data_IF_164101092544
#
_entry.id   IF_164101092544
#
_cell.length_a   1.000
_cell.length_b   1.000
_cell.length_c   1.000
_cell.angle_alpha   90.00
_cell.angle_beta   90.00
_cell.angle_gamma   90.00
#
_symmetry.space_group_name_H-M   'P 1'
#
loop_
_entity.id
_entity.type
_entity.pdbx_description
1 polymer ?
#
# COMPACT_ATOMS: atom_id res chain seq x y z
N UNK A 1 -46.72 -26.79 -22.79
CA UNK A 1 -46.31 -25.89 -21.44
C UNK A 1 -45.03 -26.20 -21.42
N UNK A 2 -43.72 -26.21 -21.77
CA UNK A 2 -42.50 -26.92 -20.94
C UNK A 2 -42.30 -25.77 -19.85
N UNK A 3 -41.88 -26.08 -18.61
CA UNK A 3 -41.52 -25.59 -17.54
C UNK A 3 -39.91 -26.63 -17.45
N UNK A 4 -39.03 -25.15 -18.01
CA UNK A 4 -37.61 -25.01 -17.83
C UNK A 4 -36.96 -25.29 -16.15
N UNK A 5 -36.19 -26.43 -15.48
CA UNK A 5 -36.22 -26.70 -14.43
C UNK A 5 -35.36 -25.00 -13.92
N UNK A 6 -35.98 -24.44 -13.12
CA UNK A 6 -35.22 -23.91 -12.34
C UNK A 6 -34.08 -24.33 -11.42
N UNK A 7 -32.86 -24.51 -11.97
CA UNK A 7 -31.48 -24.53 -11.08
C UNK A 7 -31.32 -24.41 -9.63
N UNK A 8 -31.33 -24.87 -8.86
CA UNK A 8 -31.18 -24.60 -7.59
C UNK A 8 -29.33 -24.66 -7.28
N UNK A 9 -28.81 -23.33 -7.82
CA UNK A 9 -27.53 -22.92 -7.48
C UNK A 9 -27.77 -22.03 -6.25
N UNK A 10 -28.41 -22.03 -5.18
CA UNK A 10 -28.34 -20.77 -3.77
C UNK A 10 -27.56 -21.30 -2.94
N UNK A 11 -27.78 -22.26 -2.34
CA UNK A 11 -27.36 -22.67 -0.98
C UNK A 11 -25.76 -23.04 -0.68
N UNK A 12 -24.84 -23.73 -1.81
CA UNK A 12 -23.73 -23.79 -1.11
C UNK A 12 -22.58 -22.95 -1.60
N UNK A 13 -23.16 -22.00 -2.94
CA UNK A 13 -22.25 -20.88 -3.30
C UNK A 13 -21.64 -20.31 -2.82
N UNK A 14 -22.42 -19.88 -1.36
CA UNK A 14 -22.29 -18.59 -0.82
C UNK A 14 -21.92 -19.05 0.62
N UNK A 15 -21.80 -20.20 0.83
CA UNK A 15 -21.32 -20.60 2.09
C UNK A 15 -19.91 -19.95 2.89
N UNK A 16 -18.84 -19.12 1.87
CA UNK A 16 -18.21 -18.49 2.30
C UNK A 16 -18.31 -16.92 2.48
N UNK A 17 -19.77 -16.74 2.85
CA UNK A 17 -20.40 -14.99 2.60
C UNK A 17 -21.49 -15.55 4.39
N UNK A 18 -21.08 -16.43 4.91
CA UNK A 18 -21.56 -16.62 6.66
C UNK A 18 -20.73 -15.97 7.02
N UNK A 19 -21.33 -15.58 8.47
CA UNK A 19 -20.40 -14.25 9.68
C UNK A 19 -19.55 -14.69 10.07
N UNK A 20 -19.44 -16.06 10.11
CA UNK A 20 -18.04 -16.96 10.54
C UNK A 20 -16.90 -16.61 9.42
N UNK A 21 -17.37 -17.18 8.14
CA UNK A 21 -16.24 -16.83 7.20
C UNK A 21 -15.47 -15.74 7.11
N UNK A 22 -16.66 -14.12 6.87
CA UNK A 22 -16.63 -12.90 6.80
C UNK A 22 -15.28 -12.64 8.51
N UNK A 23 -15.70 -13.04 9.63
CA UNK A 23 -14.76 -12.72 10.64
C UNK A 23 -13.88 -13.60 10.49
N UNK A 24 -13.29 -14.92 9.98
CA UNK A 24 -12.34 -15.57 10.00
C UNK A 24 -11.39 -14.58 9.12
N UNK A 25 -11.89 -14.03 7.82
CA UNK A 25 -11.02 -13.00 7.03
C UNK A 25 -10.75 -11.91 7.18
N UNK A 26 -11.49 -10.87 8.30
CA UNK A 26 -11.29 -9.88 9.26
C UNK A 26 -9.57 -10.10 9.81
N UNK A 27 -10.16 -11.29 10.60
CA UNK A 27 -9.10 -11.60 11.54
C UNK A 27 -7.54 -11.93 10.99
N UNK A 28 -7.77 -12.51 9.98
CA UNK A 28 -6.62 -13.22 9.24
C UNK A 28 -5.64 -11.92 8.49
N UNK A 29 -7.02 -10.75 8.10
CA UNK A 29 -6.02 -9.65 7.64
C UNK A 29 -5.78 -8.72 9.17
N UNK A 30 -6.27 -8.78 9.37
CA UNK A 30 -5.45 -7.88 10.91
C UNK A 30 -4.05 -8.74 11.46
N UNK A 31 -4.27 -9.73 11.63
CA UNK A 31 -2.22 -10.51 11.58
C UNK A 31 -1.92 -10.70 10.62
N UNK A 32 -2.47 -11.03 9.26
CA UNK A 32 -1.28 -10.69 8.07
C UNK A 32 -0.98 -9.22 8.32
N UNK A 33 -1.84 -8.27 8.54
CA UNK A 33 -0.86 -6.78 8.40
C UNK A 33 -0.02 -6.71 9.34
N UNK A 34 0.16 -7.46 10.63
CA UNK A 34 0.76 -7.26 11.34
C UNK A 34 2.04 -7.77 11.28
N UNK A 35 1.98 -8.95 10.72
CA UNK A 35 3.42 -9.44 9.50
C UNK A 35 3.90 -9.04 8.79
N UNK A 36 3.16 -8.19 8.12
CA UNK A 36 3.22 -7.80 7.07
C UNK A 36 4.20 -6.49 7.37
N UNK A 37 3.96 -5.84 7.98
CA UNK A 37 4.84 -4.40 8.59
C UNK A 37 5.99 -5.03 10.04
N UNK A 38 5.53 -5.68 10.98
CA UNK A 38 6.47 -6.22 11.31
C UNK A 38 8.18 -6.18 11.03
N UNK A 39 8.40 -6.10 9.66
CA UNK A 39 9.84 -6.69 9.67
C UNK A 39 10.28 -4.93 9.49
N UNK A 40 10.09 -4.59 8.63
CA UNK A 40 10.33 -2.75 8.46
C UNK A 40 9.76 -2.03 9.24
N UNK A 41 9.42 -2.24 10.47
CA UNK A 41 8.94 -1.39 11.20
C UNK A 41 10.28 -1.44 12.53
N UNK A 42 10.93 -2.96 12.14
CA UNK A 42 12.00 -3.32 12.73
C UNK A 42 13.27 -2.54 12.49
N UNK A 43 13.36 -2.00 11.04
CA UNK A 43 14.45 -1.42 10.19
C UNK A 43 14.12 0.07 10.44
N UNK A 44 12.97 0.44 10.65
CA UNK A 44 12.42 1.78 10.70
C UNK A 44 13.37 2.12 12.64
N UNK A 45 13.07 1.45 13.50
CA UNK A 45 13.53 1.77 14.51
C UNK A 45 14.91 2.44 14.92
N UNK A 46 15.64 1.94 14.04
CA UNK A 46 17.38 2.36 13.86
C UNK A 46 17.19 3.72 13.71
N UNK A 47 16.37 4.49 13.08
CA UNK A 47 15.94 5.86 12.15
C UNK A 47 15.30 7.00 13.54
N UNK A 48 14.15 5.40 14.59
CA UNK A 48 13.50 6.39 15.49
C UNK A 48 12.27 7.03 14.24
N UNK A 49 12.10 6.13 12.84
CA UNK A 49 10.70 6.31 12.61
C UNK A 49 9.68 5.67 12.26
N UNK A 50 8.27 5.81 11.85
CA UNK A 50 7.63 5.26 11.84
C UNK A 50 6.54 4.65 10.66
N UNK A 51 5.96 4.01 10.48
CA UNK A 51 5.06 3.40 9.39
C UNK A 51 5.27 4.81 8.02
N UNK A 52 4.73 5.53 8.80
CA UNK A 52 3.84 7.33 7.90
C UNK A 52 5.04 7.25 7.65
N UNK A 53 6.64 7.42 7.93
CA UNK A 53 7.92 8.10 6.99
C UNK A 53 7.94 6.41 5.74
N UNK A 54 7.44 5.43 6.22
CA UNK A 54 7.88 4.11 5.53
C UNK A 54 6.80 4.36 3.88
N UNK A 55 5.84 4.86 4.49
CA UNK A 55 4.65 5.27 3.71
C UNK A 55 5.29 6.11 2.31
N UNK A 56 5.45 7.39 3.07
CA UNK A 56 6.16 8.78 2.68
C UNK A 56 7.20 8.12 1.40
N UNK A 57 8.21 7.56 1.63
CA UNK A 57 9.66 6.86 1.10
C UNK A 57 9.29 6.22 0.07
N UNK A 58 8.10 5.03 0.41
CA UNK A 58 7.84 3.97 -0.87
C UNK A 58 6.67 5.22 -2.02
N UNK A 59 5.83 5.80 -1.25
CA UNK A 59 5.35 6.89 -2.87
C UNK A 59 6.17 7.47 -3.37
N UNK A 60 6.91 8.25 -2.53
CA UNK A 60 7.93 9.02 -3.28
C UNK A 60 9.09 8.57 -4.44
N UNK A 61 9.42 7.04 -3.74
CA UNK A 61 9.96 6.10 -4.79
C UNK A 61 9.38 6.12 -5.93
N UNK A 62 7.97 5.30 -5.50
CA UNK A 62 7.27 5.29 -6.89
C UNK A 62 6.74 6.66 -8.31
N UNK A 63 6.91 7.60 -7.43
CA UNK A 63 6.51 8.65 -8.26
C UNK A 63 8.06 9.58 -7.80
N UNK A 64 9.20 9.87 -8.67
CA UNK A 64 9.95 10.94 -8.32
C UNK A 64 9.62 12.21 -8.75
N UNK A 65 9.44 13.49 -8.40
CA UNK A 65 8.98 14.29 -8.83
C UNK A 65 7.25 14.68 -8.22
N UNK A 66 6.83 13.79 -7.23
CA UNK A 66 5.41 13.90 -7.04
C UNK A 66 5.47 15.39 -5.95
N UNK A 67 4.22 15.76 -6.07
CA UNK A 67 4.01 16.95 -5.24
C UNK A 67 3.49 16.61 -3.93
N UNK A 68 3.98 17.53 -2.79
CA UNK A 68 2.98 17.15 -1.19
C UNK A 68 1.30 17.11 -1.21
N UNK A 69 0.85 17.37 -2.37
CA UNK A 69 -0.44 17.58 -2.38
C UNK A 69 -0.92 16.24 -2.73
N UNK A 70 -0.12 15.74 -4.24
CA UNK A 70 -0.25 14.41 -4.54
C UNK A 70 -0.12 13.24 -3.86
N UNK A 71 0.96 12.92 -2.57
CA UNK A 71 0.90 12.22 -1.19
C UNK A 71 -0.23 12.62 -0.64
N UNK A 72 0.07 13.18 -0.42
CA UNK A 72 -1.24 13.46 0.88
C UNK A 72 -2.38 12.92 0.29
N UNK A 73 -3.07 13.06 -1.15
CA UNK A 73 -4.54 12.55 -1.62
C UNK A 73 -4.03 10.64 -1.83
N UNK A 74 -2.74 10.49 -1.84
CA UNK A 74 -2.73 8.76 -2.05
C UNK A 74 -2.44 8.56 -0.60
N UNK A 75 -1.74 9.04 0.69
CA UNK A 75 -1.74 8.56 1.74
C UNK A 75 -2.97 8.76 3.00
N UNK A 76 -4.10 9.49 2.15
CA UNK A 76 -5.15 9.72 3.01
C UNK A 76 -4.79 10.10 4.53
N UNK A 77 -3.78 11.08 4.86
CA UNK A 77 -3.69 11.34 6.18
C UNK A 77 -3.90 13.42 6.24
N UNK A 78 -3.71 13.66 7.33
CA UNK A 78 -3.82 15.24 7.14
C UNK A 78 -2.72 15.99 7.16
N UNK A 79 -2.80 17.12 6.98
CA UNK A 79 -1.42 17.81 6.12
C UNK A 79 -0.39 18.00 7.30
N UNK A 80 -1.18 18.55 7.98
CA UNK A 80 -0.52 18.46 9.86
C UNK A 80 0.86 17.21 9.58
N UNK A 81 -0.09 16.04 9.80
CA UNK A 81 0.64 14.78 10.05
C UNK A 81 1.95 14.38 8.94
N UNK A 82 2.07 15.10 7.77
CA UNK A 82 1.99 14.71 6.17
C UNK A 82 3.61 15.69 6.43
N UNK A 83 3.13 16.84 6.58
CA UNK A 83 4.45 17.99 6.95
C UNK A 83 5.33 17.89 7.98
N UNK A 84 5.30 16.97 9.25
CA UNK A 84 6.00 16.14 10.20
C UNK A 84 7.02 15.42 9.52
N UNK A 85 5.87 14.44 9.01
CA UNK A 85 6.89 13.51 8.48
C UNK A 85 8.14 13.60 7.52
N UNK A 86 7.59 14.44 6.53
CA UNK A 86 8.48 15.02 5.72
C UNK A 86 9.56 15.83 6.15
N UNK A 87 9.57 16.84 7.02
CA UNK A 87 10.45 17.83 7.95
C UNK A 87 11.39 16.68 8.47
N UNK A 88 10.76 15.95 9.01
CA UNK A 88 12.13 14.67 9.43
C UNK A 88 13.25 14.36 8.66
N UNK A 89 12.10 13.55 7.65
CA UNK A 89 12.78 12.66 6.25
C UNK A 89 13.98 14.37 5.09
N UNK A 90 13.72 15.14 4.90
CA UNK A 90 14.29 16.40 4.68
C UNK A 90 15.45 16.73 5.26
N UNK A 91 15.02 16.94 7.15
CA UNK A 91 16.20 17.13 7.90
C UNK A 91 17.13 16.00 7.87
N UNK A 92 17.03 14.87 7.91
CA UNK A 92 18.02 13.89 8.04
C UNK A 92 18.65 13.52 6.51
N UNK A 93 18.32 14.12 5.23
CA UNK A 93 18.62 13.51 4.61
C UNK A 93 18.50 13.20 3.45
N UNK A 94 16.89 12.36 3.74
CA UNK A 94 16.33 10.99 2.59
C UNK A 94 15.35 11.72 1.61
N UNK A 95 14.93 12.82 2.24
CA UNK A 95 14.31 13.54 0.74
C UNK A 95 14.57 14.95 0.35
N UNK A 96 14.59 15.54 -1.05
CA UNK A 96 15.32 16.16 -1.65
C UNK A 96 13.51 16.78 -1.65
N UNK A 97 13.54 18.22 -1.59
CA UNK A 97 12.18 19.16 -1.51
C UNK A 97 12.51 20.25 -2.26
N UNK A 98 12.41 20.37 -3.87
CA UNK A 98 12.52 21.27 -4.81
C UNK A 98 11.35 22.11 -5.29
N UNK A 99 11.39 23.31 -5.01
CA UNK A 99 10.30 25.03 -5.43
C UNK A 99 10.12 24.35 -6.97
N UNK A 100 8.90 24.21 -7.57
CA UNK A 100 8.25 23.81 -8.58
C UNK A 100 8.71 24.93 -9.63
N UNK A 101 9.09 24.59 -10.90
CA UNK A 101 9.49 25.91 -12.06
C UNK A 101 8.45 26.73 -12.31
N UNK A 102 6.82 25.97 -12.88
CA UNK A 102 5.88 26.50 -13.00
C UNK A 102 4.55 27.23 -11.99
N UNK A 103 4.71 26.80 -10.94
CA UNK A 103 4.30 26.81 -9.59
C UNK A 103 4.94 27.41 -8.36
N UNK A 104 5.80 27.91 -8.01
CA UNK A 104 6.18 27.99 -6.62
C UNK A 104 5.78 28.03 -5.58
N UNK A 105 4.10 27.76 -5.55
CA UNK A 105 3.50 26.97 -4.30
C UNK A 105 3.97 25.78 -4.01
N UNK A 106 4.46 24.66 -5.44
CA UNK A 106 4.53 23.11 -5.61
C UNK A 106 5.34 22.96 -4.78
N UNK A 107 5.82 21.66 -4.13
CA UNK A 107 6.87 21.19 -3.62
C UNK A 107 7.15 19.43 -4.31
N UNK A 108 8.37 19.60 -5.18
CA UNK A 108 8.27 18.31 -5.86
C UNK A 108 9.47 17.66 -4.99
N UNK A 109 8.78 16.24 -4.66
CA UNK A 109 9.92 15.45 -3.64
C UNK A 109 10.32 14.46 -4.53
N UNK A 110 11.72 14.13 -3.76
CA UNK A 110 12.04 12.87 -4.71
C UNK A 110 13.58 12.17 -3.37
N UNK A 111 13.67 10.56 -4.07
CA UNK A 111 14.57 10.31 -2.54
C UNK A 111 15.84 11.05 -2.67
N UNK A 112 16.65 10.76 -1.61
CA UNK A 112 18.01 11.25 -2.37
C UNK A 112 18.45 9.61 -1.94
N UNK A 113 20.05 9.24 -2.73
CA UNK A 113 20.27 8.12 -2.51
C UNK A 113 20.02 7.29 -1.04
N UNK A 114 20.69 8.09 -0.35
CA UNK A 114 20.34 7.42 1.55
C UNK A 114 18.78 7.49 1.61
N UNK A 115 17.71 7.95 0.92
CA UNK A 115 16.14 7.58 0.82
C UNK A 115 16.18 6.43 0.22
N UNK A 116 16.86 6.17 -0.71
CA UNK A 116 16.64 5.41 -1.88
C UNK A 116 16.94 4.35 -1.09
N UNK A 117 18.07 3.87 -0.70
CA UNK A 117 18.73 3.20 0.23
C UNK A 117 18.07 1.97 1.31
N UNK A 118 17.29 3.16 2.30
CA UNK A 118 16.74 2.97 2.99
C UNK A 118 15.20 1.89 3.08
N UNK A 119 14.65 3.11 1.84
CA UNK A 119 13.62 2.26 0.96
C UNK A 119 13.41 1.36 0.50
N UNK A 120 14.87 0.66 -0.46
CA UNK A 120 15.05 -0.39 -0.93
C UNK A 120 14.81 -1.15 0.13
N UNK A 121 15.68 -1.13 1.28
CA UNK A 121 15.58 -2.23 2.47
C UNK A 121 14.00 -2.31 3.15
N UNK A 122 13.53 -1.74 3.28
CA UNK A 122 12.08 -1.74 4.20
C UNK A 122 11.07 -2.40 2.54
N UNK A 123 11.71 -2.22 1.63
CA UNK A 123 10.51 -2.95 0.94
C UNK A 123 10.70 -4.02 0.42
N UNK A 124 12.00 -4.13 0.32
CA UNK A 124 12.95 -5.77 0.01
C UNK A 124 12.45 -6.72 1.28
N UNK A 125 12.04 -6.13 2.67
CA UNK A 125 11.42 -6.89 3.83
C UNK A 125 10.08 -7.15 3.60
N UNK A 126 9.51 -6.53 3.04
CA UNK A 126 8.11 -6.45 2.72
C UNK A 126 8.02 -8.14 1.56
N UNK A 127 8.59 -7.56 0.64
CA UNK A 127 8.91 -8.22 -0.85
C UNK A 127 9.53 -9.84 -0.28
N UNK A 128 10.10 -9.55 0.74
CA UNK A 128 10.41 -11.53 0.95
C UNK A 128 9.51 -12.04 1.72
N UNK A 129 8.52 -11.36 2.69
CA UNK A 129 7.60 -11.67 3.03
C UNK A 129 6.54 -12.03 2.15
N UNK A 130 6.04 -11.74 1.26
CA UNK A 130 5.12 -11.99 0.01
C UNK A 130 5.52 -12.92 -0.38
N UNK A 131 6.53 -12.56 -0.98
CA UNK A 131 7.25 -14.17 -1.97
C UNK A 131 7.63 -15.24 -1.29
N UNK A 132 7.66 -15.43 0.14
CA UNK A 132 7.36 -16.81 0.90
C UNK A 132 5.90 -16.87 0.99
N UNK A 133 5.11 -16.48 1.27
CA UNK A 133 3.57 -16.39 1.03
C UNK A 133 2.67 -16.86 -0.23
N UNK A 134 3.55 -15.92 -1.39
CA UNK A 134 2.89 -16.52 -2.48
C UNK A 134 3.62 -17.99 -2.97
N UNK A 135 4.51 -18.37 -2.66
CA UNK A 135 5.14 -19.42 -3.12
C UNK A 135 4.32 -20.62 -2.55
N UNK A 136 3.68 -20.78 -0.78
CA UNK A 136 2.49 -21.18 -0.65
C UNK A 136 1.58 -21.37 -0.95
N UNK A 137 0.98 -20.12 -1.42
CA UNK A 137 -0.37 -19.91 -1.91
C UNK A 137 -0.46 -20.68 -2.89
N UNK A 138 0.16 -20.64 -3.89
CA UNK A 138 0.08 -20.77 -5.69
C UNK A 138 -0.14 -19.20 -6.31
N UNK A 139 -0.33 -19.59 -7.31
CA UNK A 139 -0.81 -18.45 -8.46
C UNK A 139 -2.12 -18.42 -8.71
N UNK A 140 -3.32 -19.15 -8.23
CA UNK A 140 -4.30 -19.12 -8.62
C UNK A 140 -5.03 -18.09 -7.06
N UNK A 141 -4.78 -18.86 -6.11
CA UNK A 141 -4.77 -18.52 -4.23
C UNK A 141 -4.16 -16.84 -4.42
N UNK A 142 -3.10 -16.06 -5.09
CA UNK A 142 -2.74 -14.96 -5.32
C UNK A 142 -3.20 -14.21 -6.17
N UNK A 143 -3.89 -14.89 -7.03
CA UNK A 143 -4.76 -13.74 -7.87
C UNK A 143 -5.86 -13.55 -7.46
N UNK A 144 -6.80 -14.62 -6.68
CA UNK A 144 -8.33 -14.37 -5.91
C UNK A 144 -7.74 -13.55 -5.01
N UNK A 145 -6.78 -13.23 -4.21
CA UNK A 145 -6.31 -12.13 -3.18
C UNK A 145 -6.18 -10.96 -3.67
N UNK A 146 -5.73 -10.93 -4.76
CA UNK A 146 -5.71 -9.25 -5.62
C UNK A 146 -6.71 -8.86 -5.96
N UNK A 147 -7.57 -9.43 -6.60
CA UNK A 147 -8.95 -9.36 -6.71
C UNK A 147 -9.96 -9.01 -5.38
N UNK A 148 -9.96 -9.88 -4.62
CA UNK A 148 -10.42 -9.44 -3.36
C UNK A 148 -10.14 -7.56 -2.59
N UNK A 149 -8.45 -8.08 -2.77
CA UNK A 149 -8.53 -6.20 -2.27
C UNK A 149 -8.54 -5.17 -3.56
N UNK A 150 -8.66 -5.61 -4.46
CA UNK A 150 -8.60 -4.74 -5.21
C UNK A 150 -10.25 -4.34 -5.35
N UNK A 151 -11.26 -5.32 -4.89
CA UNK A 151 -12.62 -5.21 -4.55
C UNK A 151 -13.00 -4.09 -2.90
N UNK A 152 -11.65 -4.54 -2.29
CA UNK A 152 -12.31 -3.57 -1.14
C UNK A 152 -11.78 -2.13 -1.00
N UNK A 153 -10.90 -1.67 -2.50
CA UNK A 153 -10.73 -0.35 -2.08
C UNK A 153 -11.79 0.26 -2.96
N UNK A 154 -11.90 1.53 -1.88
CA UNK A 154 -12.94 2.62 -2.71
C UNK A 154 -12.64 3.66 -3.85
N UNK A 155 -13.24 4.30 -4.52
CA UNK A 155 -12.77 4.96 -5.65
C UNK A 155 -11.72 5.10 -5.88
N UNK A 156 -11.02 6.03 -5.01
CA UNK A 156 -9.91 7.09 -4.83
C UNK A 156 -9.12 6.25 -4.54
N UNK A 157 -9.28 5.03 -3.80
CA UNK A 157 -7.86 4.58 -4.24
C UNK A 157 -7.48 3.36 -5.18
N UNK A 158 -8.59 2.79 -5.72
CA UNK A 158 -8.36 1.97 -7.11
C UNK A 158 -7.92 3.25 -7.74
N UNK A 159 -8.30 4.33 -8.11
CA UNK A 159 -7.71 5.50 -8.91
C UNK A 159 -5.78 5.67 -8.82
N UNK A 160 -5.63 5.97 -7.80
CA UNK A 160 -4.47 5.85 -7.06
C UNK A 160 -3.71 4.74 -7.60
N UNK A 161 -3.93 3.64 -7.24
CA UNK A 161 -3.68 1.94 -7.53
C UNK A 161 -3.52 1.94 -9.15
N UNK A 162 -4.37 2.11 -9.84
CA UNK A 162 -4.28 2.05 -11.30
C UNK A 162 -3.15 2.97 -11.88
N UNK A 163 -3.19 4.17 -11.61
CA UNK A 163 -1.66 5.09 -11.97
C UNK A 163 -0.66 4.58 -11.71
N UNK A 164 -0.51 4.25 -10.31
CA UNK A 164 0.78 3.70 -9.87
C UNK A 164 1.26 2.37 -10.63
N UNK A 165 0.17 1.44 -11.46
CA UNK A 165 0.29 0.07 -12.14
C UNK A 165 0.75 0.16 -13.58
N UNK A 166 0.35 1.60 -14.09
CA UNK A 166 0.38 2.04 -15.61
C UNK A 166 1.98 2.80 -15.75
N UNK A 167 2.55 2.74 -14.37
CA UNK A 167 3.78 3.59 -14.83
C UNK A 167 5.18 2.36 -14.93
N UNK A 168 6.08 2.40 -15.66
CA UNK A 168 6.69 1.03 -16.06
C UNK A 168 8.45 1.05 -14.72
#
# INVERSE_FOLDING_TARGET
MNQLPQSSMGGESLLFLTDEQLRKGIEAMFFAYRGFTADPDRILQDYAYGRAHHRALHFINRQPGTTVNNLLSILGVTKQSLNRVLRSLIEDGLVDSKVGTRDKRERHLSLTDKGSDLEKALSEAQRKRMRAAYRVAGPEAVQGFRTVLEAMMDPDQRKHFNTLREEP
#
